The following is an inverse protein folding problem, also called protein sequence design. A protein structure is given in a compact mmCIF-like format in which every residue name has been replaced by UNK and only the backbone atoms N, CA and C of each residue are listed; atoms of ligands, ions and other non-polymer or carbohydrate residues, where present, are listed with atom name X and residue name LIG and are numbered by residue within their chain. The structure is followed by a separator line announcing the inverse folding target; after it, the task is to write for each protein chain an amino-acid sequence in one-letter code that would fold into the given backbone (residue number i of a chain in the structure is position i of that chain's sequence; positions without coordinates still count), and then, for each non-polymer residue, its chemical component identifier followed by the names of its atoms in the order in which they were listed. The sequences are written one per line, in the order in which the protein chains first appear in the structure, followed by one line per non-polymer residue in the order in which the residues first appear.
data_IF_559985645277
#
_entry.id   IF_559985645277
#
_cell.length_a   1.000
_cell.length_b   1.000
_cell.length_c   1.000
_cell.angle_alpha   90.00
_cell.angle_beta   90.00
_cell.angle_gamma   90.00
#
_symmetry.space_group_name_H-M   'P 1'
#
loop_
_entity.id
_entity.type
_entity.pdbx_description
1 polymer ?
#
# COMPACT_ATOMS: atom_id res chain seq x y z
N UNK A 1 11.08 -25.03 -32.29
CA UNK A 1 11.76 -24.82 -31.10
C UNK A 1 11.69 -23.56 -30.16
N UNK A 2 10.77 -24.32 -29.14
CA UNK A 2 10.38 -23.41 -27.81
C UNK A 2 11.25 -23.79 -26.83
N UNK A 3 11.46 -22.44 -26.55
CA UNK A 3 12.77 -22.77 -25.34
C UNK A 3 11.79 -21.50 -24.26
N UNK A 4 11.19 -22.82 -23.51
CA UNK A 4 10.68 -22.40 -21.90
C UNK A 4 12.03 -22.19 -21.10
N UNK A 5 11.79 -20.96 -21.05
CA UNK A 5 12.91 -20.25 -19.57
C UNK A 5 11.88 -20.30 -18.57
N UNK A 6 11.89 -21.42 -17.67
CA UNK A 6 11.12 -21.68 -16.94
C UNK A 6 11.79 -20.36 -15.37
N UNK A 7 11.05 -19.54 -15.08
CA UNK A 7 11.50 -18.39 -13.78
C UNK A 7 10.63 -18.28 -13.07
N UNK A 8 10.50 -18.41 -12.16
CA UNK A 8 9.83 -18.36 -10.74
C UNK A 8 10.49 -16.65 -10.24
N UNK A 9 10.02 -15.94 -10.81
CA UNK A 9 10.28 -14.77 -10.37
C UNK A 9 8.99 -14.17 -9.48
N UNK A 10 9.03 -14.08 -8.28
CA UNK A 10 8.61 -13.41 -7.14
C UNK A 10 7.96 -12.30 -7.59
N UNK A 11 6.51 -11.84 -8.41
CA UNK A 11 6.40 -11.50 -9.22
C UNK A 11 5.59 -10.03 -8.21
N UNK A 12 6.50 -8.97 -7.59
CA UNK A 12 6.61 -7.35 -7.10
C UNK A 12 5.23 -7.19 -7.84
N UNK A 13 4.04 -7.29 -7.71
CA UNK A 13 3.05 -6.24 -8.88
C UNK A 13 3.13 -4.84 -8.57
N UNK A 14 4.15 -4.51 -8.94
CA UNK A 14 4.04 -2.86 -8.63
C UNK A 14 3.39 -2.64 -10.52
N UNK A 15 2.76 -1.82 -10.30
CA UNK A 15 1.49 -1.31 -11.60
C UNK A 15 2.60 -1.24 -12.25
N UNK A 16 2.95 -2.14 -13.58
CA UNK A 16 3.10 -1.53 -14.53
C UNK A 16 2.56 -1.39 -15.50
N UNK A 17 2.75 0.22 -17.05
CA UNK A 17 1.39 0.40 -17.74
C UNK A 17 1.42 -1.40 -18.55
N UNK A 18 0.24 -1.52 -18.13
CA UNK A 18 -0.36 -2.74 -18.82
C UNK A 18 -0.78 -2.01 -20.07
N UNK A 19 -0.55 -2.15 -21.69
CA UNK A 19 -1.11 -2.01 -22.83
C UNK A 19 -2.89 -2.24 -22.96
N UNK A 20 -3.87 -1.47 -23.16
CA UNK A 20 -5.27 -2.03 -23.05
C UNK A 20 -5.78 -3.57 -22.47
N UNK A 21 -6.15 -3.22 -21.26
CA UNK A 21 -7.24 -4.10 -20.90
C UNK A 21 -8.24 -2.91 -20.37
N UNK A 22 -9.48 -2.71 -21.21
CA UNK A 22 -10.50 -2.49 -20.54
C UNK A 22 -11.52 -3.15 -19.93
N UNK A 23 -12.10 -3.56 -18.65
CA UNK A 23 -13.02 -3.42 -18.05
C UNK A 23 -13.12 -2.79 -16.83
N UNK A 24 -14.92 -1.89 -16.68
CA UNK A 24 -15.43 -1.59 -15.27
C UNK A 24 -15.00 -1.46 -14.23
N UNK A 25 -14.76 -0.68 -13.05
CA UNK A 25 -15.52 -0.43 -11.58
C UNK A 25 -15.64 0.90 -12.01
N UNK A 26 -16.67 1.58 -11.68
CA UNK A 26 -17.29 2.97 -11.63
C UNK A 26 -17.67 3.13 -9.83
N UNK A 27 -16.72 3.88 -9.38
CA UNK A 27 -16.67 3.77 -7.71
C UNK A 27 -17.25 5.53 -6.93
N UNK A 28 -17.99 5.49 -6.54
CA UNK A 28 -18.69 6.81 -5.97
C UNK A 28 -18.18 7.08 -4.55
N UNK A 29 -17.24 8.24 -4.36
CA UNK A 29 -16.82 8.17 -2.98
C UNK A 29 -17.69 8.04 -1.69
N UNK A 30 -17.08 6.93 -1.06
CA UNK A 30 -17.16 6.79 0.42
C UNK A 30 -16.69 5.59 1.51
N UNK A 31 -15.59 5.89 2.05
CA UNK A 31 -15.24 5.15 3.36
C UNK A 31 -15.18 3.18 2.78
N UNK A 32 -13.63 3.20 2.60
CA UNK A 32 -13.00 1.98 1.71
C UNK A 32 -14.05 1.08 0.69
N UNK A 33 -14.11 1.59 -0.37
CA UNK A 33 -15.01 1.25 -1.77
C UNK A 33 -14.54 0.36 -1.97
N UNK A 34 -15.25 -0.90 -1.25
CA UNK A 34 -15.14 -2.79 -1.16
C UNK A 34 -14.19 -3.31 -0.37
N UNK A 35 -14.11 -4.21 0.02
CA UNK A 35 -13.59 -4.77 0.86
C UNK A 35 -11.44 -4.73 0.27
N UNK A 36 -10.67 -4.69 0.79
CA UNK A 36 -9.15 -4.95 0.40
C UNK A 36 -9.20 -6.41 -0.28
N UNK A 37 -8.63 -6.67 -1.35
CA UNK A 37 -8.12 -7.95 -1.60
C UNK A 37 -6.57 -8.06 -1.36
N UNK A 38 -6.65 -8.75 -0.43
CA UNK A 38 -4.95 -9.14 -0.01
C UNK A 38 -4.36 -9.79 -1.42
N UNK A 39 -4.10 -9.21 -2.35
CA UNK A 39 -3.29 -10.26 -3.31
C UNK A 39 -1.82 -10.37 -3.57
N UNK A 40 -1.07 -8.84 -3.04
CA UNK A 40 0.17 -8.94 -3.15
C UNK A 40 1.42 -10.11 -2.54
N UNK A 41 0.78 -11.49 -1.85
CA UNK A 41 1.16 -11.84 -1.58
C UNK A 41 2.19 -12.04 -0.40
N UNK A 42 2.02 -10.65 0.17
CA UNK A 42 2.58 -9.70 1.32
C UNK A 42 2.30 -8.74 1.78
N UNK A 43 1.92 -8.72 2.75
CA UNK A 43 1.17 -7.68 3.41
C UNK A 43 2.30 -6.18 3.10
N UNK A 44 3.61 -6.17 3.02
CA UNK A 44 3.87 -4.72 2.12
C UNK A 44 3.50 -4.41 1.26
N UNK A 45 3.62 -5.87 0.21
CA UNK A 45 3.13 -5.29 -1.15
C UNK A 45 1.29 -4.86 -1.33
N UNK A 46 0.35 -5.06 -0.21
CA UNK A 46 -0.97 -4.98 -0.34
C UNK A 46 -1.34 -3.82 0.60
N UNK A 47 -0.30 -3.40 1.01
CA UNK A 47 -0.28 -2.09 2.09
C UNK A 47 0.41 -0.83 0.69
N UNK A 48 1.30 -1.04 -0.38
CA UNK A 48 1.26 -0.55 -1.16
C UNK A 48 0.40 0.03 -2.15
N UNK A 49 -0.44 -1.20 -2.28
CA UNK A 49 -1.52 -0.79 -3.65
C UNK A 49 -2.92 0.00 -2.78
N UNK A 50 -2.85 -0.02 -1.52
CA UNK A 50 -4.25 1.22 -0.83
C UNK A 50 -3.68 2.31 -1.73
N UNK A 51 -2.84 2.76 -2.43
CA UNK A 51 -2.46 3.55 -3.33
C UNK A 51 -2.38 3.46 -4.74
N UNK A 52 -3.67 3.36 -5.65
CA UNK A 52 -3.86 2.59 -6.84
C UNK A 52 -3.97 4.12 -7.77
N UNK A 53 -4.00 2.72 -9.16
CA UNK A 53 -3.90 3.74 -10.73
C UNK A 53 -2.47 4.83 -10.56
N UNK A 54 -1.56 4.61 -9.78
CA UNK A 54 -0.38 5.53 -9.49
C UNK A 54 0.01 6.31 -10.79
N UNK A 55 -0.24 5.90 -12.11
CA UNK A 55 -0.07 6.38 -13.39
C UNK A 55 -0.91 6.84 -14.51
N UNK A 56 -2.27 6.89 -13.22
CA UNK A 56 -3.57 7.65 -13.72
C UNK A 56 -4.10 8.39 -13.10
N UNK A 57 -3.89 10.38 -13.38
CA UNK A 57 -4.58 11.09 -12.32
C UNK A 57 -5.67 10.98 -12.53
N UNK A 58 -6.63 10.63 -13.74
CA UNK A 58 -7.78 10.49 -13.63
C UNK A 58 -8.75 9.08 -12.89
N UNK A 59 -7.84 8.11 -12.11
CA UNK A 59 -8.29 6.89 -11.67
C UNK A 59 -7.74 6.58 -10.61
N UNK A 60 -6.54 7.70 -9.97
CA UNK A 60 -5.75 8.00 -8.73
C UNK A 60 -6.34 7.72 -7.58
N UNK A 61 -6.38 6.66 -6.86
CA UNK A 61 -7.20 6.64 -5.51
C UNK A 61 -6.56 5.92 -4.51
N UNK A 62 -6.65 6.94 -3.24
CA UNK A 62 -6.31 6.49 -1.74
C UNK A 62 -7.39 5.64 -0.90
N UNK A 63 -6.85 4.59 -0.46
CA UNK A 63 -7.46 3.63 0.26
C UNK A 63 -7.29 4.25 1.81
N UNK A 64 -6.10 5.25 1.86
CA UNK A 64 -6.05 4.92 3.52
C UNK A 64 -5.96 6.62 3.49
N UNK A 65 -6.72 7.11 4.05
CA UNK A 65 -6.92 8.20 4.38
C UNK A 65 -6.71 8.79 5.74
N UNK A 66 -6.66 8.51 6.91
CA UNK A 66 -6.67 8.66 7.90
C UNK A 66 -5.91 7.49 8.99
N UNK A 67 -5.59 7.80 10.21
CA UNK A 67 -5.47 6.83 11.09
C UNK A 67 -6.18 5.60 11.16
N UNK A 68 -7.87 5.72 11.13
CA UNK A 68 -8.61 4.84 11.43
C UNK A 68 -8.49 4.02 10.14
N UNK A 69 -8.14 4.71 9.16
CA UNK A 69 -8.15 3.59 7.80
C UNK A 69 -6.60 2.90 8.04
N UNK A 70 -6.21 3.00 8.48
CA UNK A 70 -4.54 2.30 8.94
C UNK A 70 -5.26 1.43 9.72
N UNK A 71 -5.93 1.79 10.82
CA UNK A 71 -6.06 0.47 12.13
C UNK A 71 -6.93 -0.61 11.58
N UNK A 72 -8.59 0.02 10.25
CA UNK A 72 -8.88 -0.79 9.63
C UNK A 72 -8.07 -1.93 8.88
N UNK A 73 -7.21 -1.11 7.84
CA UNK A 73 -6.31 -1.83 6.81
C UNK A 73 -5.70 -3.01 7.57
N UNK A 74 -4.76 -3.00 9.06
CA UNK A 74 -4.16 -4.32 9.90
C UNK A 74 -5.35 -4.71 10.72
N UNK A 75 -6.80 -4.54 10.85
CA UNK A 75 -7.13 -5.60 11.25
C UNK A 75 -8.02 -6.69 10.00
N UNK A 76 -8.35 -5.84 8.36
CA UNK A 76 -8.72 -7.03 7.42
C UNK A 76 -7.70 -7.63 7.36
N UNK A 77 -5.97 -7.17 7.37
CA UNK A 77 -4.74 -8.23 7.25
C UNK A 77 -4.87 -9.05 8.17
N UNK A 78 -5.31 -8.90 9.48
CA UNK A 78 -5.70 -10.46 10.05
C UNK A 78 -4.38 -9.94 11.12
N UNK A 79 -3.50 -8.61 11.09
CA UNK A 79 -2.45 -8.39 11.77
C UNK A 79 -2.90 -8.04 13.66
N UNK A 80 -3.95 -7.08 13.55
CA UNK A 80 -4.74 -6.88 15.03
C UNK A 80 -6.23 -7.42 15.17
N UNK A 81 -6.90 -7.92 16.11
CA UNK A 81 -8.05 -8.46 16.67
C UNK A 81 -8.79 -6.88 16.53
N UNK A 82 -9.93 -7.75 16.69
CA UNK A 82 -11.23 -5.89 16.61
C UNK A 82 -11.24 -5.40 17.90
N UNK A 83 -10.89 -6.48 18.78
CA UNK A 83 -10.80 -5.77 20.43
C UNK A 83 -9.47 -4.48 20.18
N UNK A 84 -8.15 -4.73 19.91
CA UNK A 84 -7.42 -3.77 19.84
C UNK A 84 -7.72 -2.92 18.72
N UNK A 85 -8.37 -3.02 17.32
CA UNK A 85 -8.35 -2.30 16.55
C UNK A 85 -9.27 -0.99 17.46
N UNK A 86 -10.67 -1.37 17.67
CA UNK A 86 -11.20 -0.60 18.63
C UNK A 86 -10.91 0.59 19.54
N UNK A 87 -10.08 -0.09 20.26
CA UNK A 87 -8.93 0.61 21.29
C UNK A 87 -8.29 1.56 21.00
N UNK A 88 -7.21 1.49 19.99
CA UNK A 88 -7.07 2.08 19.32
C UNK A 88 -7.50 3.38 18.45
N UNK A 89 -8.67 2.91 18.03
CA UNK A 89 -9.41 4.45 17.35
C UNK A 89 -9.72 5.08 18.69
N UNK A 90 -10.13 4.46 20.06
CA UNK A 90 -10.53 5.44 20.82
C UNK A 90 -9.29 5.75 21.56
N UNK A 91 -8.28 5.97 21.52
CA UNK A 91 -7.10 6.00 21.65
C UNK A 91 -6.59 7.35 20.89
N UNK A 92 -7.30 6.76 19.92
CA UNK A 92 -6.75 8.54 18.31
C UNK A 92 -7.73 9.78 18.82
N UNK A 93 -9.22 9.52 19.29
CA UNK A 93 -10.25 10.67 19.30
C UNK A 93 -9.38 11.50 20.74
N UNK A 94 -8.74 10.54 21.74
CA UNK A 94 -7.56 11.46 22.82
C UNK A 94 -6.28 12.26 22.85
N UNK A 95 -5.99 11.39 21.72
CA UNK A 95 -4.51 11.88 21.47
C UNK A 95 -4.05 12.08 19.55
N UNK A 96 -5.22 13.40 19.27
CA UNK A 96 -5.41 13.22 17.77
C UNK A 96 -4.14 13.78 16.86
N UNK A 97 -2.89 14.49 17.31
CA UNK A 97 -1.47 14.71 17.27
C UNK A 97 -1.16 13.72 16.78
N UNK A 98 -0.72 12.95 17.87
CA UNK A 98 0.00 11.25 17.79
C UNK A 98 -0.82 10.29 16.61
N UNK A 99 -2.08 10.28 16.60
CA UNK A 99 -2.37 9.72 15.78
C UNK A 99 -2.33 10.11 14.25
N UNK A 100 -2.32 11.41 13.80
CA UNK A 100 -1.84 12.41 12.80
C UNK A 100 -0.33 11.90 12.37
N UNK A 101 0.64 12.13 13.79
CA UNK A 101 2.10 11.71 13.31
C UNK A 101 2.13 10.07 12.85
N UNK A 102 1.21 9.26 13.49
CA UNK A 102 1.55 7.78 12.83
C UNK A 102 1.20 8.04 12.04
N UNK A 103 0.40 7.87 11.05
CA UNK A 103 -0.92 8.22 10.10
C UNK A 103 0.33 8.66 8.89
N UNK A 104 1.53 9.86 9.18
CA UNK A 104 1.82 10.54 8.33
C UNK A 104 3.32 9.62 7.91
N UNK A 105 3.73 9.19 9.49
CA UNK A 105 5.06 7.86 8.97
C UNK A 105 4.22 6.49 8.25
N UNK A 106 3.34 6.92 8.62
CA UNK A 106 3.00 5.02 7.38
C UNK A 106 2.84 4.91 6.56
N UNK A 107 2.05 6.43 5.39
CA UNK A 107 2.23 7.35 4.25
C UNK A 107 3.65 7.12 3.82
N UNK A 108 4.61 7.79 4.55
CA UNK A 108 5.82 8.14 4.15
C UNK A 108 6.61 6.85 3.97
N UNK A 109 6.59 5.81 4.70
CA UNK A 109 6.76 4.41 4.78
C UNK A 109 6.57 3.75 3.36
N UNK A 110 5.19 4.32 2.99
CA UNK A 110 4.41 3.14 2.17
C UNK A 110 4.88 4.44 0.82
N UNK A 111 5.38 5.16 0.69
CA UNK A 111 5.49 6.28 -0.66
C UNK A 111 7.26 5.47 -0.44
N UNK A 112 8.23 6.11 -0.11
CA UNK A 112 9.45 5.60 0.13
C UNK A 112 9.38 4.09 -0.60
N UNK A 113 8.97 2.63 0.46
CA UNK A 113 8.66 1.66 -0.31
C UNK A 113 8.31 0.77 -1.91
N UNK A 114 7.11 2.25 -2.21
CA UNK A 114 6.85 2.02 -3.58
C UNK A 114 7.80 2.71 -4.68
N UNK A 115 8.69 3.94 -4.09
CA UNK A 115 9.83 3.98 -5.13
C UNK A 115 11.07 3.63 -4.87
N UNK A 116 11.52 3.00 -4.04
CA UNK A 116 12.50 2.34 -4.16
C UNK A 116 11.87 0.33 -5.30
N UNK A 117 11.00 0.02 -4.69
CA UNK A 117 10.39 -0.89 -5.29
C UNK A 117 9.88 -0.88 -6.89
N UNK A 118 9.31 0.04 -7.23
CA UNK A 118 9.17 0.70 -8.73
C UNK A 118 10.57 0.92 -9.88
N UNK A 119 11.19 1.35 -8.88
CA UNK A 119 13.16 1.03 -9.93
C UNK A 119 13.74 0.24 -9.74
N UNK A 120 13.40 -0.54 -8.88
CA UNK A 120 13.97 -2.41 -8.83
C UNK A 120 13.13 -2.37 -10.14
N UNK A 121 11.75 -2.51 -10.16
CA UNK A 121 11.21 -3.40 -11.32
C UNK A 121 11.19 -2.53 -12.37
N UNK A 122 11.72 -1.75 -12.52
CA UNK A 122 12.07 -0.83 -14.20
C UNK A 122 13.99 -1.07 -13.96
N UNK A 123 14.75 -2.87 -13.31
CA UNK A 123 15.83 -2.41 -13.36
C UNK A 123 17.13 -1.17 -13.37
N UNK A 124 16.68 -0.13 -12.32
CA UNK A 124 17.02 0.98 -12.09
C UNK A 124 17.99 1.05 -10.33
N UNK A 125 18.46 1.50 -10.05
CA UNK A 125 19.06 1.68 -8.55
C UNK A 125 17.86 2.60 -8.15
N UNK A 126 17.26 1.82 -6.54
CA UNK A 126 16.77 2.37 -6.15
C UNK A 126 17.52 3.71 -5.04
N UNK A 127 16.47 4.68 -4.84
CA UNK A 127 17.20 6.05 -4.03
C UNK A 127 17.86 5.82 -3.10
N UNK A 128 18.28 6.06 -2.50
CA UNK A 128 19.26 6.18 -1.34
C UNK A 128 18.28 6.12 -0.09
N UNK A 129 17.35 7.55 -0.01
CA UNK A 129 16.86 8.72 0.63
C UNK A 129 15.65 7.63 0.80
N UNK A 130 15.00 6.39 -0.20
CA UNK A 130 13.71 6.01 0.27
C UNK A 130 14.03 4.96 0.78
N UNK A 131 15.54 3.88 0.85
CA UNK A 131 16.27 2.67 1.43
C UNK A 131 15.95 3.29 3.03
N UNK A 132 17.00 4.74 2.97
CA UNK A 132 17.50 5.10 4.54
C UNK A 132 15.92 5.35 5.75
N UNK A 133 14.86 6.09 4.92
CA UNK A 133 13.50 5.99 5.82
C UNK A 133 12.44 4.92 5.55
N UNK A 134 13.09 3.63 5.00
CA UNK A 134 12.76 2.19 4.99
C UNK A 134 13.44 1.61 6.46
N UNK A 135 14.67 1.79 6.25
CA UNK A 135 15.70 1.53 7.67
C UNK A 135 14.90 1.92 8.50
N UNK A 136 15.07 3.14 8.77
CA UNK A 136 14.55 3.91 9.71
C UNK A 136 13.22 3.87 10.61
N UNK A 137 12.13 3.43 9.71
CA UNK A 137 11.01 2.77 10.24
C UNK A 137 11.28 1.18 10.57
N UNK A 138 12.20 0.34 10.37
CA UNK A 138 11.94 -0.85 10.86
C UNK A 138 13.25 -1.11 11.80
N UNK A 139 13.98 -0.13 12.21
CA UNK A 139 14.48 -0.30 13.47
C UNK A 139 13.98 0.09 14.65
#
# INVERSE_FOLDING_TARGET
MLTRTNATRNVIVCQRPIGAFERVMQHTLTRLDHGLEFIGAHLATDFLNTSSYRYDETRAHEHIQTYADLVEFARQAGEIGAALARRLIAQAEAQPEKAAQIYRRAVALREATWTAFSRIAHEREAPREAVDLISAEAA
#
